data_IF_553732639680
#
_entry.id   IF_553732639680
#
_cell.length_a   1.000
_cell.length_b   1.000
_cell.length_c   1.000
_cell.angle_alpha   90.00
_cell.angle_beta   90.00
_cell.angle_gamma   90.00
#
_symmetry.space_group_name_H-M   'P 1'
#
loop_
_entity.id
_entity.type
_entity.pdbx_description
1 polymer ?
#
# COMPACT_ATOMS: atom_id res chain seq x y z
N UNK A 1 15.40 18.40 10.58
CA UNK A 1 15.36 17.33 9.18
C UNK A 1 14.12 17.60 8.38
N UNK A 2 14.16 17.33 7.49
CA UNK A 2 12.51 17.63 6.60
C UNK A 2 11.90 16.29 6.65
N UNK A 3 10.55 16.39 6.95
CA UNK A 3 9.29 15.65 7.19
C UNK A 3 9.60 14.34 6.28
N UNK A 4 9.82 13.41 6.14
CA UNK A 4 9.52 12.22 5.34
C UNK A 4 8.60 11.03 5.62
N UNK A 5 7.95 10.65 5.14
CA UNK A 5 7.13 8.88 5.09
C UNK A 5 7.56 7.67 4.59
N UNK A 6 8.25 7.14 5.82
CA UNK A 6 8.82 5.94 5.32
C UNK A 6 7.97 4.83 5.90
N UNK A 7 7.11 4.89 6.94
CA UNK A 7 5.82 4.16 7.62
C UNK A 7 4.79 4.83 7.96
N UNK A 8 3.68 3.66 7.96
CA UNK A 8 2.39 3.98 8.17
C UNK A 8 2.44 4.92 9.80
N UNK A 9 2.95 3.89 10.99
CA UNK A 9 3.29 4.86 11.99
C UNK A 9 3.91 6.72 12.09
N UNK A 10 4.53 6.66 10.81
CA UNK A 10 4.73 8.04 10.92
C UNK A 10 3.85 9.15 10.85
N UNK A 11 2.42 8.78 10.00
CA UNK A 11 1.05 9.16 10.10
C UNK A 11 0.38 9.77 11.43
N UNK A 12 -0.29 10.38 12.37
CA UNK A 12 -1.18 9.95 12.95
C UNK A 12 -2.31 9.51 12.43
N UNK A 13 -3.28 9.05 13.01
CA UNK A 13 -5.08 9.04 12.67
C UNK A 13 -5.59 10.23 12.47
N UNK A 14 -5.20 10.97 12.93
CA UNK A 14 -5.67 12.71 12.09
C UNK A 14 -5.42 12.98 10.96
N UNK A 15 -3.73 12.91 10.83
CA UNK A 15 -3.24 13.00 9.84
C UNK A 15 -3.49 12.09 8.62
N UNK A 16 -3.90 10.49 8.73
CA UNK A 16 -4.59 9.72 8.16
C UNK A 16 -6.22 10.17 7.35
N UNK A 17 -6.64 10.48 8.61
CA UNK A 17 -8.19 11.24 8.06
C UNK A 17 -7.96 12.51 7.33
N UNK A 18 -6.89 13.29 7.53
CA UNK A 18 -6.67 14.46 6.47
C UNK A 18 -6.17 14.28 5.26
N UNK A 19 -5.53 13.35 4.95
CA UNK A 19 -4.93 12.69 3.94
C UNK A 19 -6.17 12.36 2.95
N UNK A 20 -7.17 11.56 3.27
CA UNK A 20 -8.33 11.05 3.06
C UNK A 20 -9.15 12.06 2.69
N UNK A 21 -9.37 12.91 3.90
CA UNK A 21 -10.20 14.13 3.19
C UNK A 21 -9.65 15.05 2.26
N UNK A 22 -8.44 15.52 2.39
CA UNK A 22 -7.57 15.86 0.78
C UNK A 22 -7.69 15.15 -0.41
N UNK A 23 -7.67 13.75 -0.28
CA UNK A 23 -7.95 12.63 -1.64
C UNK A 23 -9.21 13.00 -2.25
N UNK A 24 -9.97 12.77 -1.36
CA UNK A 24 -11.80 12.99 -1.74
C UNK A 24 -11.83 14.32 -1.92
N UNK A 25 -11.19 15.16 -1.88
CA UNK A 25 -11.62 16.61 -2.43
C UNK A 25 -10.77 17.20 -3.66
N UNK A 26 -9.48 16.33 -3.62
CA UNK A 26 -8.92 16.43 -5.02
C UNK A 26 -10.41 15.35 -6.14
N UNK A 27 -10.98 14.20 -5.74
CA UNK A 27 -11.48 13.26 -6.62
C UNK A 27 -12.62 14.06 -6.95
N UNK A 28 -13.20 14.99 -6.20
CA UNK A 28 -14.72 16.48 -6.30
C UNK A 28 -14.33 17.49 -6.98
N UNK A 29 -12.97 17.90 -6.99
CA UNK A 29 -12.46 19.21 -7.56
C UNK A 29 -10.96 18.92 -8.25
N UNK A 30 -10.81 18.48 -9.05
CA UNK A 30 -9.41 18.22 -9.69
C UNK A 30 -8.99 19.39 -10.21
N UNK A 31 -9.80 20.24 -10.99
CA UNK A 31 -8.90 21.38 -11.68
C UNK A 31 -8.55 22.24 -10.60
N UNK A 32 -8.99 22.32 -9.35
CA UNK A 32 -8.60 23.17 -8.26
C UNK A 32 -6.94 23.33 -7.92
N UNK A 33 -6.82 21.74 -7.98
CA UNK A 33 -5.52 21.27 -8.01
C UNK A 33 -4.75 20.95 -8.79
N UNK A 34 -4.78 21.17 -10.29
CA UNK A 34 -4.56 21.11 -11.66
C UNK A 34 -2.72 21.77 -11.53
N UNK A 35 -2.69 22.96 -11.23
CA UNK A 35 -1.59 23.67 -10.79
C UNK A 35 -0.94 23.36 -9.38
N UNK A 36 -1.11 22.99 -8.54
CA UNK A 36 -0.80 22.88 -6.86
C UNK A 36 0.65 22.63 -7.15
N UNK A 37 1.24 22.11 -8.01
CA UNK A 37 2.36 21.28 -7.44
C UNK A 37 3.50 22.38 -8.46
N UNK A 38 2.47 23.63 -9.45
CA UNK A 38 3.40 24.01 -11.10
C UNK A 38 5.11 24.29 -10.23
N UNK A 39 5.74 24.24 -11.33
CA UNK A 39 6.57 23.73 -11.07
C UNK A 39 7.98 23.15 -10.45
N UNK A 40 7.17 22.33 -9.33
CA UNK A 40 7.97 21.72 -8.58
C UNK A 40 8.38 19.79 -9.32
N UNK A 41 9.59 19.26 -8.73
CA UNK A 41 9.77 17.91 -9.19
C UNK A 41 9.31 16.65 -8.14
N UNK A 42 8.67 15.98 -8.40
CA UNK A 42 9.62 14.23 -7.97
C UNK A 42 10.08 13.98 -8.51
N UNK A 43 10.99 13.13 -7.85
CA UNK A 43 12.35 12.17 -8.15
C UNK A 43 11.29 10.60 -7.97
N UNK A 44 11.19 9.84 -9.31
CA UNK A 44 10.95 8.64 -8.87
C UNK A 44 12.46 8.00 -8.50
N UNK A 45 13.22 6.80 -7.83
CA UNK A 45 14.11 6.52 -7.87
C UNK A 45 13.52 4.86 -7.01
N UNK A 46 13.27 3.88 -8.41
CA UNK A 46 13.01 2.87 -8.45
C UNK A 46 13.80 1.61 -8.70
N UNK A 47 14.71 1.31 -7.54
CA UNK A 47 16.00 0.84 -7.89
C UNK A 47 15.44 -1.37 -7.96
N UNK A 48 13.62 -1.39 -7.53
CA UNK A 48 13.58 -2.68 -7.79
C UNK A 48 12.11 -2.49 -8.58
N UNK A 49 12.02 -3.54 -9.61
CA UNK A 49 10.91 -3.48 -10.66
C UNK A 49 9.34 -2.97 -9.73
N UNK A 50 8.53 -1.70 -10.44
CA UNK A 50 7.61 -0.88 -10.08
C UNK A 50 6.42 -0.70 -10.81
N UNK A 51 6.12 -1.35 -12.15
CA UNK A 51 5.25 -0.56 -12.61
C UNK A 51 4.40 0.33 -12.50
N UNK A 52 3.40 -0.19 -11.44
CA UNK A 52 2.17 0.26 -11.02
C UNK A 52 2.76 1.32 -9.93
N UNK A 53 3.24 1.11 -9.08
CA UNK A 53 3.68 2.10 -8.06
C UNK A 53 4.18 3.58 -8.54
N UNK A 54 4.96 3.05 -9.54
CA UNK A 54 5.94 3.94 -10.17
C UNK A 54 4.63 5.17 -11.00
N UNK A 55 4.37 4.62 -12.05
CA UNK A 55 3.21 5.37 -12.86
C UNK A 55 2.42 6.22 -11.96
N UNK A 56 1.53 5.62 -11.09
CA UNK A 56 0.96 6.22 -10.17
C UNK A 56 1.62 7.54 -9.30
N UNK A 57 2.61 7.29 -8.99
CA UNK A 57 3.03 8.59 -8.19
C UNK A 57 3.19 9.71 -9.53
N UNK A 58 4.01 9.19 -10.43
CA UNK A 58 4.50 9.73 -11.74
C UNK A 58 2.76 10.84 -12.34
N UNK A 59 2.04 9.65 -12.66
CA UNK A 59 0.77 10.70 -12.87
C UNK A 59 0.34 11.36 -11.46
N UNK A 60 0.12 11.03 -10.07
CA UNK A 60 -0.15 12.05 -9.34
C UNK A 60 0.79 13.01 -9.23
N UNK A 61 1.65 13.52 -9.69
CA UNK A 61 2.36 14.91 -9.84
C UNK A 61 2.34 15.34 -11.36
N UNK A 62 2.27 14.55 -11.79
CA UNK A 62 1.27 15.46 -13.37
C UNK A 62 0.49 16.00 -13.03
N UNK A 63 -1.07 15.26 -12.19
CA UNK A 63 -2.03 15.90 -12.21
C UNK A 63 -2.33 16.92 -10.91
N UNK A 64 -1.11 16.89 -10.82
CA UNK A 64 -0.87 18.34 -9.60
C UNK A 64 -0.26 20.02 -10.03
N UNK A 65 0.27 19.34 -11.80
CA UNK A 65 0.75 20.43 -12.65
C UNK A 65 2.45 20.67 -12.49
N UNK A 66 2.84 19.52 -11.69
CA UNK A 66 4.57 19.35 -11.39
C UNK A 66 5.14 18.63 -12.59
N UNK A 67 6.30 18.31 -12.30
CA UNK A 67 7.31 17.40 -12.84
C UNK A 67 7.86 16.01 -12.52
N UNK A 68 8.38 15.54 -13.26
CA UNK A 68 8.85 14.13 -12.74
C UNK A 68 10.28 14.12 -13.20
N UNK A 69 11.24 13.55 -12.33
CA UNK A 69 12.47 12.81 -12.92
C UNK A 69 12.25 11.68 -12.93
N UNK A 70 12.91 10.77 -13.44
CA UNK A 70 11.90 8.94 -13.13
C UNK A 70 13.72 8.49 -13.31
N UNK A 71 14.15 7.80 -12.68
CA UNK A 71 15.31 6.63 -12.54
C UNK A 71 14.69 5.27 -12.06
N UNK A 72 15.28 4.30 -13.49
CA UNK A 72 14.73 3.10 -13.08
C UNK A 72 15.90 1.98 -13.02
N UNK A 73 16.29 1.03 -12.32
CA UNK A 73 16.75 -0.10 -12.37
C UNK A 73 18.17 0.12 -11.41
N UNK A 74 18.61 -0.29 -11.18
CA UNK A 74 19.89 -0.13 -10.53
C UNK A 74 21.06 0.01 -11.48
N UNK A 75 20.78 -1.11 -12.34
CA UNK A 75 21.89 -1.61 -13.48
C UNK A 75 22.68 -0.40 -14.37
N UNK A 76 21.55 0.59 -14.62
CA UNK A 76 21.12 1.59 -15.46
C UNK A 76 21.28 3.25 -14.42
N UNK A 77 21.94 3.16 -13.26
CA UNK A 77 22.20 4.43 -12.35
C UNK A 77 23.37 4.26 -11.75
N UNK A 78 23.86 5.23 -11.09
CA UNK A 78 25.54 5.51 -10.54
C UNK A 78 25.15 4.42 -9.10
N UNK A 79 24.69 4.03 -8.92
CA UNK A 79 23.99 2.56 -7.94
C UNK A 79 25.15 0.89 -8.53
N UNK A 80 24.96 1.50 -9.99
CA UNK A 80 25.93 0.19 -10.17
C UNK A 80 27.38 0.64 -10.53
N UNK A 81 27.63 1.92 -10.00
CA UNK A 81 29.55 2.09 -9.86
C UNK A 81 29.79 2.16 -8.27
N UNK A 82 28.27 1.89 -7.53
CA UNK A 82 28.62 2.15 -6.23
C UNK A 82 28.06 2.90 -5.21
N UNK A 83 27.19 4.01 -5.74
CA UNK A 83 26.87 5.32 -5.42
C UNK A 83 26.10 4.58 -4.08
N UNK A 84 26.48 5.26 -2.98
CA UNK A 84 25.32 5.37 -1.59
C UNK A 84 24.55 5.54 -1.69
N UNK A 85 23.15 4.89 -1.31
CA UNK A 85 21.69 5.67 -1.22
C UNK A 85 22.09 6.79 -0.48
N UNK A 86 22.99 7.08 0.59
CA UNK A 86 22.91 8.56 1.18
C UNK A 86 23.29 9.43 0.11
N UNK A 87 24.23 9.17 -0.93
CA UNK A 87 24.78 10.14 -1.88
C UNK A 87 23.30 10.22 -3.05
N UNK A 88 23.17 9.25 -3.52
CA UNK A 88 21.89 9.51 -4.29
C UNK A 88 20.95 10.34 -3.84
N UNK A 89 20.62 10.00 -2.63
CA UNK A 89 19.47 11.20 -1.87
C UNK A 89 20.10 12.48 -1.77
N UNK A 90 21.28 13.16 -1.20
CA UNK A 90 21.99 14.20 -1.85
C UNK A 90 21.82 14.55 -3.04
N UNK A 91 22.43 14.18 -3.46
CA UNK A 91 22.54 14.75 -5.28
C UNK A 91 21.25 14.76 -5.54
N UNK A 92 19.95 14.14 -5.48
CA UNK A 92 18.67 14.08 -6.15
C UNK A 92 18.53 14.97 -4.98
N UNK A 93 18.23 15.52 -4.29
CA UNK A 93 18.01 16.53 -3.55
C UNK A 93 18.12 18.03 -3.80
N UNK A 94 19.27 18.10 -5.01
CA UNK A 94 19.62 19.07 -5.99
C UNK A 94 19.00 19.41 -6.99
N UNK A 95 17.75 18.31 -7.34
CA UNK A 95 17.25 18.59 -8.60
C UNK A 95 15.82 18.47 -8.69
N UNK A 96 15.39 18.12 -7.28
CA UNK A 96 13.66 17.93 -6.76
C UNK A 96 13.62 18.30 -5.46
N UNK A 97 12.11 18.09 -5.82
CA UNK A 97 11.58 19.43 -4.75
C UNK A 97 10.84 17.85 -3.14
N UNK A 98 11.01 17.05 -3.81
CA UNK A 98 10.57 15.48 -3.24
C UNK A 98 10.72 14.14 -4.20
N UNK A 99 11.17 13.28 -2.99
CA UNK A 99 11.44 12.04 -3.76
C UNK A 99 10.24 10.58 -3.51
N UNK A 100 10.52 10.03 -4.53
CA UNK A 100 9.35 8.56 -3.88
C UNK A 100 10.90 7.78 -3.91
N UNK A 101 10.97 6.96 -3.50
CA UNK A 101 11.91 5.71 -3.47
C UNK A 101 11.28 4.41 -2.78
N UNK A 102 11.73 3.70 -4.41
CA UNK A 102 11.64 2.12 -3.85
C UNK A 102 12.99 1.24 -4.20
N UNK A 103 13.22 0.72 -3.44
CA UNK A 103 14.65 -0.24 -2.94
C UNK A 103 14.33 -1.29 -2.65
N UNK A 104 15.69 -2.77 -3.45
CA UNK A 104 15.11 -4.16 -3.08
C UNK A 104 15.34 -4.24 -1.04
N UNK A 105 16.49 -3.08 -0.66
CA UNK A 105 17.00 -2.68 0.43
C UNK A 105 16.30 -2.76 1.31
N UNK A 106 15.83 -3.09 2.67
CA UNK A 106 15.04 -2.52 3.63
C UNK A 106 15.93 -1.58 4.52
N UNK A 107 15.04 -0.53 4.95
CA UNK A 107 15.33 0.66 5.48
C UNK A 107 15.62 1.62 4.11
N UNK A 108 16.30 1.50 3.08
CA UNK A 108 17.20 2.32 2.05
C UNK A 108 16.53 3.72 1.88
N UNK A 109 14.98 3.26 2.44
CA UNK A 109 13.98 4.73 2.36
C UNK A 109 14.36 5.63 3.45
N UNK A 110 14.84 5.30 4.58
CA UNK A 110 15.10 5.67 5.91
C UNK A 110 16.28 6.31 5.57
N UNK A 111 17.21 5.54 5.24
CA UNK A 111 18.89 6.55 5.16
C UNK A 111 18.66 7.36 3.91
N UNK A 112 18.10 7.48 2.70
CA UNK A 112 17.75 8.45 1.76
C UNK A 112 16.87 9.88 2.58
N UNK A 113 16.22 9.54 3.29
CA UNK A 113 15.22 10.36 3.96
C UNK A 113 16.21 11.01 5.10
N UNK A 114 17.24 10.34 5.80
CA UNK A 114 18.13 10.87 6.88
C UNK A 114 19.25 11.95 6.32
N UNK A 115 19.59 12.29 4.62
CA UNK A 115 20.72 12.52 3.97
C UNK A 115 19.69 13.62 3.11
N UNK A 116 18.63 13.64 2.64
CA UNK A 116 17.95 14.22 1.31
C UNK A 116 17.95 15.23 2.44
N UNK A 117 18.03 16.29 1.62
CA UNK A 117 17.10 18.44 2.12
C UNK A 117 15.93 18.32 2.02
N UNK A 118 15.19 17.20 1.33
CA UNK A 118 13.82 17.08 0.54
C UNK A 118 13.26 15.99 0.84
N UNK A 119 11.65 16.36 1.46
CA UNK A 119 10.74 14.74 1.66
C UNK A 119 11.52 13.75 0.86
N UNK A 120 11.32 12.48 1.94
CA UNK A 120 11.40 11.20 1.02
C UNK A 120 9.68 10.74 1.45
N UNK A 121 9.32 10.02 0.53
CA UNK A 121 8.49 9.09 0.80
C UNK A 121 8.61 7.73 0.31
N UNK A 122 8.57 6.68 1.04
CA UNK A 122 8.85 5.32 0.88
C UNK A 122 7.81 4.21 -0.32
N UNK A 123 8.12 4.14 -1.07
CA UNK A 123 7.33 3.98 -2.35
C UNK A 123 7.71 2.00 -2.04
N UNK A 124 8.14 1.57 -1.34
CA UNK A 124 8.67 0.00 -1.03
C UNK A 124 9.56 -0.15 -0.76
N UNK A 125 10.15 -1.28 0.37
CA UNK A 125 11.74 -1.31 0.56
C UNK A 125 11.63 -3.01 1.33
N UNK A 126 12.02 -3.51 0.08
CA UNK A 126 12.27 -4.79 0.32
C UNK A 126 11.21 -5.71 1.33
N UNK A 127 11.21 -6.48 2.25
CA UNK A 127 9.99 -6.89 2.67
C UNK A 127 9.44 -6.38 3.46
N UNK A 128 10.04 -5.23 4.23
CA UNK A 128 9.67 -4.20 5.41
C UNK A 128 8.05 -3.21 5.32
N UNK A 129 8.58 -2.80 4.40
CA UNK A 129 6.67 -1.93 4.33
C UNK A 129 5.87 -1.20 2.76
N UNK A 130 5.31 -1.16 2.72
CA UNK A 130 4.66 -0.11 1.70
C UNK A 130 4.03 0.67 2.12
N UNK A 131 3.95 1.77 2.33
CA UNK A 131 3.36 2.65 3.41
C UNK A 131 1.97 3.44 2.57
N UNK A 132 2.26 4.12 1.18
CA UNK A 132 1.65 4.25 0.35
C UNK A 132 0.45 3.37 -0.51
N UNK A 133 0.81 1.46 -0.39
CA UNK A 133 -0.43 1.08 -0.46
C UNK A 133 -1.15 1.02 0.52
N UNK A 134 -0.64 0.88 1.86
CA UNK A 134 -1.88 0.77 3.20
C UNK A 134 -2.86 2.30 2.93
N UNK A 135 -2.50 3.58 2.36
CA UNK A 135 -2.68 4.94 2.31
C UNK A 135 -3.88 4.33 1.14
N UNK A 136 -3.90 3.63 0.13
CA UNK A 136 -4.79 3.37 -0.74
C UNK A 136 -5.88 2.40 -0.42
N UNK A 137 -5.25 1.49 0.22
CA UNK A 137 -6.10 0.36 1.10
C UNK A 137 -7.10 1.76 1.99
N UNK A 138 -7.08 2.02 2.78
CA UNK A 138 -7.53 3.04 3.90
C UNK A 138 -8.79 4.04 2.91
N UNK A 139 -7.88 4.78 2.23
CA UNK A 139 -9.05 5.32 1.42
C UNK A 139 -9.85 4.78 0.76
N UNK A 140 -9.78 3.19 -0.02
CA UNK A 140 -11.01 2.39 -0.54
C UNK A 140 -11.36 2.44 0.52
N UNK A 141 -11.38 1.47 1.69
CA UNK A 141 -12.40 1.13 2.84
C UNK A 141 -13.08 2.44 2.95
N UNK A 142 -12.73 3.27 3.08
CA UNK A 142 -13.55 4.64 3.92
C UNK A 142 -14.42 4.80 2.88
N UNK A 143 -14.19 4.71 0.96
CA UNK A 143 -15.14 4.84 0.25
C UNK A 143 -16.47 3.76 -0.40
N UNK A 144 -15.66 2.73 -0.14
CA UNK A 144 -16.75 1.66 0.18
C UNK A 144 -17.70 1.40 1.32
N UNK A 145 -17.16 1.63 2.26
CA UNK A 145 -18.07 1.78 3.60
C UNK A 145 -18.16 2.83 4.44
N UNK A 146 -17.89 3.83 3.90
CA UNK A 146 -18.46 5.34 4.50
C UNK A 146 -17.71 5.53 5.97
N UNK A 147 -16.51 4.14 6.61
CA UNK A 147 -16.19 4.30 7.29
C UNK A 147 -15.27 3.38 7.40
N UNK A 148 -14.16 3.36 8.88
CA UNK A 148 -12.97 2.65 8.96
C UNK A 148 -13.14 2.18 10.25
N UNK A 149 -14.32 2.13 10.83
CA UNK A 149 -14.34 1.37 12.16
C UNK A 149 -15.56 0.37 12.34
N UNK A 150 -15.84 0.08 13.33
CA UNK A 150 -17.22 -1.17 13.02
C UNK A 150 -16.87 -2.09 12.05
N UNK A 151 -15.84 -2.85 12.00
CA UNK A 151 -15.55 -3.55 10.41
C UNK A 151 -14.75 -4.52 10.91
N UNK A 152 -15.68 -6.00 10.17
CA UNK A 152 -14.98 -7.18 10.21
C UNK A 152 -14.19 -7.51 8.68
N UNK A 153 -12.72 -7.17 9.26
CA UNK A 153 -11.69 -7.75 7.80
C UNK A 153 -11.19 -8.69 7.78
N UNK A 154 -11.61 -9.45 6.54
CA UNK A 154 -11.31 -10.91 6.30
C UNK A 154 -9.62 -10.62 5.57
N UNK A 155 -8.80 -11.23 5.71
CA UNK A 155 -7.38 -11.42 5.03
C UNK A 155 -6.92 -12.46 5.02
N UNK A 156 -6.59 -12.74 3.27
CA UNK A 156 -6.64 -14.42 3.08
C UNK A 156 -5.63 -14.13 1.83
N UNK A 157 -4.92 -15.19 2.01
CA UNK A 157 -3.90 -15.71 1.30
C UNK A 157 -2.46 -16.13 1.83
N UNK A 158 -1.59 -15.28 1.24
CA UNK A 158 -0.27 -15.43 1.71
C UNK A 158 0.06 -14.04 3.07
N UNK A 159 -0.30 -14.08 4.40
CA UNK A 159 -0.19 -13.35 5.42
C UNK A 159 0.72 -13.83 6.15
N UNK A 160 1.82 -14.67 5.77
CA UNK A 160 3.10 -14.66 6.43
C UNK A 160 4.22 -13.94 5.96
N UNK A 161 4.19 -13.62 4.67
CA UNK A 161 5.15 -12.86 3.71
C UNK A 161 4.86 -11.01 2.95
N UNK A 162 3.13 -11.44 3.42
CA UNK A 162 2.49 -10.33 2.60
C UNK A 162 2.43 -8.93 3.67
N UNK A 163 3.53 -8.46 3.43
CA UNK A 163 3.84 -6.51 3.93
C UNK A 163 2.97 -5.59 4.11
N UNK A 164 2.01 -6.16 2.81
CA UNK A 164 0.76 -5.03 2.70
C UNK A 164 -0.37 -5.89 3.75
N UNK A 165 -0.68 -7.06 3.98
CA UNK A 165 -1.24 -7.27 5.19
C UNK A 165 -0.99 -7.44 6.66
N UNK A 166 0.46 -7.22 7.06
CA UNK A 166 1.02 -6.23 8.20
C UNK A 166 0.53 -4.86 8.26
N UNK A 167 1.14 -4.20 6.73
CA UNK A 167 0.72 -2.73 7.42
C UNK A 167 -0.54 -2.15 7.17
N UNK A 168 -1.41 -3.36 6.44
CA UNK A 168 -3.34 -2.65 6.87
C UNK A 168 -3.77 -3.07 8.32
N UNK A 169 -3.35 -4.58 8.75
CA UNK A 169 -3.40 -4.36 10.00
C UNK A 169 -3.18 -3.25 11.19
N UNK A 170 -1.80 -3.55 11.05
CA UNK A 170 -0.94 -2.19 12.05
C UNK A 170 -1.79 -0.77 11.80
N UNK A 171 -2.63 -0.42 10.37
CA UNK A 171 -2.85 1.16 10.24
C UNK A 171 -4.02 0.81 10.78
N UNK A 172 -4.95 -0.28 10.58
CA UNK A 172 -6.62 -0.33 10.66
C UNK A 172 -6.68 -0.60 12.01
N UNK A 173 -5.78 -1.34 12.74
CA UNK A 173 -5.47 -1.36 14.38
C UNK A 173 -5.75 0.17 15.45
N UNK A 174 -5.35 1.23 14.48
CA UNK A 174 -5.93 2.38 15.46
C UNK A 174 -7.23 2.93 15.39
N UNK A 175 -8.36 2.12 14.58
CA UNK A 175 -9.61 2.22 14.40
C UNK A 175 -10.41 1.51 15.37
N UNK A 176 -11.75 1.50 15.97
CA UNK A 176 -12.49 0.98 16.70
C UNK A 176 -13.31 0.28 16.45
N UNK A 177 -13.53 -0.79 16.93
CA UNK A 177 -14.79 -1.79 16.62
C UNK A 177 -14.62 -2.50 15.55
N UNK A 178 -13.28 -3.26 15.67
CA UNK A 178 -12.76 -3.83 14.03
C UNK A 178 -12.66 -5.45 14.76
N UNK A 179 -12.82 -6.39 13.95
CA UNK A 179 -12.57 -7.63 13.64
C UNK A 179 -11.67 -8.11 12.98
N UNK A 180 -10.97 -8.58 13.32
CA UNK A 180 -10.25 -9.78 12.10
C UNK A 180 -10.21 -11.06 11.94
N UNK A 181 -10.33 -11.28 10.51
CA UNK A 181 -10.46 -12.97 10.13
C UNK A 181 -9.01 -13.12 9.29
N UNK A 182 -8.72 -14.06 9.80
CA UNK A 182 -7.26 -14.47 9.07
C UNK A 182 -7.32 -15.60 8.41
N UNK A 183 -7.36 -16.31 7.24
CA UNK A 183 -7.21 -16.88 6.41
C UNK A 183 -6.33 -17.47 5.78
N UNK A 184 -5.68 -18.34 5.78
CA UNK A 184 -4.68 -19.32 5.51
C UNK A 184 -3.92 -19.94 5.58
N UNK A 185 -3.55 -21.04 4.75
CA UNK A 185 -2.88 -22.05 5.30
C UNK A 185 -2.10 -22.20 6.28
N UNK A 186 -1.72 -23.20 7.20
CA UNK A 186 -0.73 -23.11 8.58
C UNK A 186 0.49 -22.72 7.90
N UNK A 187 1.19 -22.99 7.24
CA UNK A 187 2.27 -22.48 6.91
C UNK A 187 2.82 -20.87 6.48
N UNK A 188 1.45 -20.30 6.18
CA UNK A 188 1.55 -18.75 5.92
C UNK A 188 0.73 -18.24 6.69
N UNK A 189 0.38 -18.37 7.80
CA UNK A 189 -0.03 -17.92 9.05
C UNK A 189 0.01 -16.52 9.13
N UNK A 190 0.00 -15.11 9.54
CA UNK A 190 0.77 -13.95 10.30
C UNK A 190 1.70 -14.36 11.56
N UNK A 191 2.43 -14.28 10.99
CA UNK A 191 3.46 -13.89 11.87
C UNK A 191 3.15 -13.07 13.39
N UNK A 192 3.70 -14.45 14.61
CA UNK A 192 3.30 -14.21 16.37
C UNK A 192 3.54 -12.07 16.63
N UNK A 193 4.64 -11.58 15.93
CA UNK A 193 4.38 -10.21 16.19
C UNK A 193 3.92 -9.73 15.39
N UNK A 194 3.31 -9.22 14.89
CA UNK A 194 2.36 -8.81 13.75
C UNK A 194 0.57 -8.81 14.54
N UNK A 195 1.01 -10.20 15.08
CA UNK A 195 -0.41 -10.31 16.02
C UNK A 195 -0.67 -10.16 17.52
N UNK A 196 0.78 -9.97 18.55
CA UNK A 196 0.95 -9.52 19.43
C UNK A 196 0.72 -8.05 19.69
N UNK A 197 1.57 -7.58 18.81
CA UNK A 197 1.62 -5.71 18.15
C UNK A 197 0.60 -4.99 17.96
N UNK A 198 -0.51 -5.72 16.91
CA UNK A 198 -1.03 -5.15 16.30
C UNK A 198 -2.84 -5.08 16.88
N UNK A 199 -2.60 -6.62 17.55
CA UNK A 199 -4.07 -7.08 17.83
C UNK A 199 -4.36 -7.51 19.04
N UNK A 200 -3.06 -8.16 19.77
CA UNK A 200 -3.82 -8.50 21.17
C UNK A 200 -2.99 -7.38 22.13
N UNK A 201 -2.44 -6.45 22.02
CA UNK A 201 -1.52 -5.57 22.66
C UNK A 201 -3.12 -4.44 22.67
N UNK A 202 -3.66 -4.44 21.81
CA UNK A 202 -5.14 -3.69 21.73
C UNK A 202 -6.08 -4.24 21.65
N UNK A 203 -6.41 -5.32 22.41
CA UNK A 203 -7.70 -6.47 22.77
C UNK A 203 -8.66 -6.65 21.65
N UNK A 204 -8.22 -6.35 20.00
CA UNK A 204 -8.60 -6.16 19.18
C UNK A 204 -8.94 -7.85 18.44
N UNK A 205 -10.14 -8.48 18.67
CA UNK A 205 -10.69 -9.29 18.43
C UNK A 205 -10.62 -10.05 17.02
N UNK A 206 -9.81 -11.41 16.85
CA UNK A 206 -9.35 -12.00 15.47
C UNK A 206 -9.68 -13.60 15.82
N UNK A 207 -9.94 -14.15 14.43
CA UNK A 207 -10.42 -15.41 14.60
C UNK A 207 -9.15 -15.81 13.16
N UNK A 208 -8.68 -16.98 13.55
CA UNK A 208 -8.35 -17.55 12.25
C UNK A 208 -8.66 -19.30 11.63
N UNK A 209 -8.58 -19.18 10.50
CA UNK A 209 -9.05 -20.43 9.69
C UNK A 209 -8.39 -20.77 8.71
N UNK A 210 -8.64 -21.84 7.85
CA UNK A 210 -7.93 -22.41 6.75
C UNK A 210 -9.03 -22.63 5.49
N UNK A 211 -10.35 -22.00 6.14
CA UNK A 211 -11.58 -22.17 4.98
C UNK A 211 -12.11 -20.67 4.84
N UNK A 212 -12.36 -20.30 3.62
CA UNK A 212 -12.80 -18.62 3.00
C UNK A 212 -14.41 -18.74 3.15
N UNK A 213 -14.91 -20.31 2.58
CA UNK A 213 -16.66 -19.73 2.51
C UNK A 213 -17.07 -20.39 3.47
N UNK A 214 -16.37 -20.64 4.86
CA UNK A 214 -17.07 -20.79 5.99
C UNK A 214 -17.68 -19.47 6.81
N UNK A 215 -16.02 -18.24 6.50
CA UNK A 215 -16.66 -16.76 6.80
C UNK A 215 -16.93 -15.81 5.62
N UNK A 216 -16.84 -15.92 4.61
CA UNK A 216 -16.85 -15.01 3.51
C UNK A 216 -18.28 -14.33 3.89
N UNK A 217 -19.12 -14.79 4.28
CA UNK A 217 -20.33 -14.03 4.72
C UNK A 217 -20.74 -13.24 5.94
N UNK A 218 -19.26 -13.07 7.07
CA UNK A 218 -19.58 -12.44 7.50
C UNK A 218 -18.43 -10.86 7.64
N UNK A 219 -18.23 -11.13 6.52
CA UNK A 219 -17.02 -10.28 5.89
C UNK A 219 -17.32 -8.70 5.56
N UNK A 220 -17.03 -7.65 6.08
CA UNK A 220 -17.12 -6.40 5.38
C UNK A 220 -16.21 -5.96 4.33
N UNK A 221 -15.17 -6.41 4.90
CA UNK A 221 -13.90 -6.43 3.62
C UNK A 221 -13.40 -7.82 3.88
N UNK A 222 -12.92 -8.26 2.28
CA UNK A 222 -11.99 -9.47 2.02
C UNK A 222 -11.03 -8.81 1.15
N UNK A 223 -9.94 -8.42 1.63
CA UNK A 223 -8.37 -8.38 1.36
C UNK A 223 -7.76 -9.74 0.91
N UNK A 224 -8.08 -9.89 -0.32
CA UNK A 224 -6.90 -11.20 -1.10
C UNK A 224 -5.55 -10.76 -1.22
N UNK A 225 -4.98 -12.15 -1.09
CA UNK A 225 -3.18 -11.88 -1.81
C UNK A 225 -3.19 -13.19 -2.11
N UNK A 226 -1.93 -12.98 -3.51
CA UNK A 226 -1.40 -13.68 -3.68
C UNK A 226 -0.13 -14.55 -2.93
N UNK A 227 0.19 -16.08 -3.12
CA UNK A 227 1.24 -16.19 -2.70
C UNK A 227 2.22 -16.09 -3.35
N UNK A 228 3.45 -15.26 -2.61
CA UNK A 228 4.79 -15.25 -3.12
C UNK A 228 5.47 -15.55 -3.56
N UNK A 229 5.97 -16.12 -4.90
CA UNK A 229 6.85 -17.31 -5.46
C UNK A 229 8.24 -16.75 -5.14
N UNK A 230 8.64 -15.86 -4.98
CA UNK A 230 9.92 -15.06 -4.81
C UNK A 230 10.16 -15.43 -3.33
N UNK A 231 9.71 -15.74 -2.76
CA UNK A 231 9.67 -15.62 -0.65
C UNK A 231 9.96 -17.28 -0.29
N UNK A 232 9.56 -18.30 -1.45
CA UNK A 232 9.60 -20.23 -0.99
C UNK A 232 11.24 -20.16 -1.64
N UNK A 233 11.83 -20.88 -0.70
CA UNK A 233 12.89 -21.77 -0.87
C UNK A 233 12.92 -22.38 -1.81
N UNK A 234 11.51 -23.37 -1.47
CA UNK A 234 11.63 -24.64 -2.43
C UNK A 234 10.05 -24.58 -3.35
N UNK A 235 10.32 -24.56 -4.35
CA UNK A 235 9.33 -24.74 -5.29
C UNK A 235 8.30 -25.58 -5.32
N UNK A 236 8.67 -27.14 -4.45
CA UNK A 236 7.20 -27.71 -4.41
C UNK A 236 6.61 -27.12 -3.09
N UNK A 237 7.04 -26.71 -2.81
CA UNK A 237 6.14 -25.71 -1.49
C UNK A 237 5.22 -24.58 -1.80
N UNK A 238 5.58 -23.89 -2.69
CA UNK A 238 5.12 -22.99 -3.69
C UNK A 238 3.90 -23.54 -4.72
N UNK A 239 4.33 -24.53 -4.78
CA UNK A 239 3.43 -25.21 -5.79
C UNK A 239 2.33 -25.61 -5.48
N UNK A 240 2.03 -26.40 -3.84
CA UNK A 240 1.26 -26.94 -3.00
C UNK A 240 0.47 -25.77 -2.78
N UNK A 241 0.72 -24.56 -2.55
CA UNK A 241 0.31 -23.61 -2.19
C UNK A 241 -0.37 -22.21 -2.67
N UNK A 242 0.20 -22.48 -3.62
CA UNK A 242 -0.07 -21.22 -4.66
C UNK A 242 -1.45 -21.28 -5.27
N UNK A 243 -2.30 -22.08 -4.86
CA UNK A 243 -3.95 -22.84 -5.63
C UNK A 243 -4.73 -22.88 -3.79
N UNK A 244 -4.07 -22.58 -2.96
CA UNK A 244 -4.92 -22.13 -1.91
C UNK A 244 -6.77 -21.78 -1.57
N UNK A 245 -6.35 -20.55 -1.96
CA UNK A 245 -6.98 -20.03 -2.35
C UNK A 245 -7.49 -19.00 -4.20
N UNK A 246 -8.71 -19.61 -4.28
CA UNK A 246 -9.21 -18.77 -5.73
C UNK A 246 -10.31 -18.55 -5.24
N UNK A 247 -10.85 -17.30 -5.61
CA UNK A 247 -12.22 -16.69 -5.31
C UNK A 247 -12.69 -16.63 -6.80
N UNK A 248 -14.19 -17.21 -6.70
CA UNK A 248 -14.89 -17.58 -7.79
C UNK A 248 -16.25 -16.96 -7.61
N UNK A 249 -16.76 -16.54 -8.85
CA UNK A 249 -18.92 -15.76 -8.70
C UNK A 249 -19.24 -16.78 -7.72
N UNK A 250 -19.09 -18.29 -7.92
CA UNK A 250 -19.62 -19.36 -6.87
C UNK A 250 -19.49 -19.03 -5.36
N UNK A 251 -18.33 -18.37 -4.93
CA UNK A 251 -18.06 -17.87 -3.74
C UNK A 251 -18.39 -16.91 -3.37
N UNK A 252 -18.25 -15.80 -4.56
CA UNK A 252 -19.23 -14.76 -4.15
C UNK A 252 -20.56 -14.85 -3.47
N UNK A 253 -21.43 -15.88 -4.23
CA UNK A 253 -22.57 -15.62 -3.76
C UNK A 253 -22.99 -16.01 -2.65
N UNK A 254 -21.88 -16.46 -1.73
CA UNK A 254 -21.96 -16.69 -0.48
C UNK A 254 -21.79 -15.33 0.57
N UNK A 255 -21.31 -14.32 -0.20
CA UNK A 255 -20.75 -13.61 0.50
C UNK A 255 -21.98 -12.53 0.54
N UNK A 256 -22.29 -11.66 1.67
CA UNK A 256 -22.89 -10.07 1.36
C UNK A 256 -22.89 -9.00 0.71
N UNK A 257 -23.83 -8.63 0.40
CA UNK A 257 -24.17 -7.66 -1.11
C UNK A 257 -23.34 -6.86 -0.91
N UNK A 258 -23.10 -6.33 0.57
CA UNK A 258 -21.86 -4.87 0.89
C UNK A 258 -20.45 -5.20 0.74
N UNK A 259 -20.21 -6.85 0.38
CA UNK A 259 -18.64 -7.21 0.58
C UNK A 259 -18.09 -5.96 -0.41
N UNK A 260 -16.63 -5.43 0.10
CA UNK A 260 -16.07 -4.82 -0.86
C UNK A 260 -14.54 -6.16 -0.81
N UNK A 261 -14.44 -6.26 -1.81
CA UNK A 261 -12.88 -7.49 -2.54
C UNK A 261 -12.21 -6.41 -2.84
N UNK A 262 -10.84 -6.38 -1.91
CA UNK A 262 -9.90 -5.68 -1.97
C UNK A 262 -8.10 -6.60 -2.90
N UNK A 263 -7.55 -5.95 -3.36
CA UNK A 263 -6.00 -6.88 -3.83
C UNK A 263 -4.72 -5.81 -3.70
N UNK A 264 -4.00 -6.13 -3.13
CA UNK A 264 -2.49 -5.21 -4.03
C UNK A 264 -1.96 -5.25 -4.98
N UNK A 265 -2.45 -5.95 -5.56
CA UNK A 265 -2.17 -6.48 -7.18
C UNK A 265 -0.44 -6.51 -7.43
N UNK A 266 0.02 -7.28 -8.15
CA UNK A 266 -0.89 -7.94 -9.38
C UNK A 266 -1.24 -9.36 -8.67
N UNK A 267 -2.59 -9.43 -9.05
CA UNK A 267 -2.88 -11.01 -8.87
C UNK A 267 -2.54 -11.90 -10.29
N UNK A 268 -2.52 -13.46 -9.91
CA UNK A 268 -2.33 -14.43 -10.26
C UNK A 268 -3.70 -15.34 -10.97
N UNK A 269 -3.97 -16.10 -9.81
CA UNK A 269 -5.04 -16.51 -10.20
C UNK A 269 -6.13 -16.70 -8.94
N UNK A 270 -5.46 -15.90 -8.22
CA UNK A 270 -6.21 -15.93 -6.80
C UNK A 270 -7.35 -15.25 -7.04
N UNK A 271 -8.04 -14.60 -7.77
CA UNK A 271 -8.89 -14.27 -8.36
C UNK A 271 -9.46 -13.94 -9.51
N UNK A 272 -10.70 -15.09 -9.63
CA UNK A 272 -10.66 -15.71 -10.88
C UNK A 272 -10.88 -13.81 -12.39
N UNK A 273 -10.69 -13.53 -12.78
CA UNK A 273 -11.19 -12.99 -14.03
C UNK A 273 -12.80 -12.68 -14.07
N UNK A 274 -13.54 -13.43 -13.73
CA UNK A 274 -14.74 -13.15 -14.06
C UNK A 274 -15.76 -12.80 -12.50
N UNK A 275 -14.56 -12.53 -11.59
CA UNK A 275 -15.44 -11.61 -10.67
C UNK A 275 -14.85 -10.14 -11.42
N UNK A 276 -14.49 -10.04 -11.40
CA UNK A 276 -13.83 -8.41 -11.89
C UNK A 276 -15.40 -7.58 -12.56
N UNK A 277 -15.99 -7.81 -12.83
CA UNK A 277 -17.69 -7.21 -13.45
C UNK A 277 -18.44 -7.69 -12.22
N UNK A 278 -18.32 -7.81 -10.93
CA UNK A 278 -18.79 -7.87 -9.53
C UNK A 278 -19.01 -6.67 -8.88
N UNK A 279 -19.85 -5.99 -8.48
CA UNK A 279 -20.08 -4.92 -8.04
C UNK A 279 -19.54 -4.32 -7.31
N UNK A 280 -19.25 -5.84 -6.11
CA UNK A 280 -18.11 -5.43 -4.91
C UNK A 280 -16.80 -5.95 -4.95
N UNK A 281 -15.93 -6.63 -6.49
CA UNK A 281 -14.89 -6.15 -6.78
C UNK A 281 -14.15 -4.81 -7.11
N UNK A 282 -13.50 -4.33 -5.89
CA UNK A 282 -12.85 -3.13 -6.00
C UNK A 282 -11.23 -2.95 -5.94
N UNK A 283 -10.72 -3.47 -6.65
CA UNK A 283 -8.99 -3.74 -6.66
C UNK A 283 -8.72 -2.68 -7.72
N UNK A 284 -9.60 -2.64 -8.78
CA UNK A 284 -9.05 -1.28 -9.67
C UNK A 284 -9.65 -0.20 -9.24
N UNK A 285 -10.35 -0.02 -8.30
CA UNK A 285 -11.03 1.19 -7.95
C UNK A 285 -9.71 1.73 -6.64
N UNK A 286 -9.34 0.63 -5.72
CA UNK A 286 -8.05 0.86 -5.11
C UNK A 286 -7.09 1.18 -5.47
N UNK A 287 -6.31 1.14 -7.24
CA UNK A 287 -5.71 1.38 -7.80
C UNK A 287 -5.54 2.72 -8.50
N UNK A 288 -6.65 3.27 -8.31
CA UNK A 288 -7.50 4.85 -8.67
C UNK A 288 -7.09 5.62 -7.41
N UNK A 289 -7.54 5.41 -6.65
CA UNK A 289 -7.38 6.24 -5.36
C UNK A 289 -6.24 5.65 -4.45
N UNK A 290 -5.34 4.88 -4.69
CA UNK A 290 -3.46 5.14 -4.66
C UNK A 290 -3.65 6.14 -5.35
N UNK A 291 -3.73 6.45 -6.59
CA UNK A 291 -3.44 8.02 -7.09
C UNK A 291 -3.82 9.12 -6.30
N UNK A 292 -5.05 9.27 -6.22
CA UNK A 292 -5.23 10.32 -4.97
C UNK A 292 -4.54 10.05 -3.74
N UNK A 293 -4.27 9.30 -3.09
CA UNK A 293 -3.74 9.21 -1.89
C UNK A 293 -2.13 9.71 -2.25
N UNK A 294 -1.40 9.63 -3.13
CA UNK A 294 -0.25 9.84 -3.41
C UNK A 294 -0.16 11.62 -3.81
N UNK A 295 -1.57 12.03 -4.76
CA UNK A 295 -1.33 13.43 -4.82
C UNK A 295 -1.47 13.93 -3.31
N UNK A 296 -2.29 13.38 -2.50
CA UNK A 296 -2.83 14.40 -1.25
C UNK A 296 -1.43 14.26 -0.13
N UNK A 297 -0.94 13.03 0.25
CA UNK A 297 0.73 12.61 0.38
C UNK A 297 1.81 13.56 -0.53
N UNK A 298 1.81 14.02 -1.44
CA UNK A 298 2.89 14.98 -1.96
C UNK A 298 2.45 16.41 -1.77
N UNK A 299 1.21 16.73 -1.81
CA UNK A 299 0.73 18.17 -1.50
C UNK A 299 1.26 19.05 0.26
N UNK A 300 0.22 17.28 1.21
CA UNK A 300 1.10 17.32 2.57
C UNK A 300 2.39 17.64 2.73
N UNK A 301 3.10 17.07 2.23
CA UNK A 301 4.88 16.99 2.42
C UNK A 301 5.67 18.07 1.56
N UNK A 302 4.94 18.57 0.82
CA UNK A 302 5.29 19.74 0.22
C UNK A 302 5.64 21.16 0.79
N UNK A 303 4.43 21.13 1.44
CA UNK A 303 3.46 22.25 2.26
C UNK A 303 4.20 22.08 3.82
N UNK A 304 4.48 21.42 4.03
CA UNK A 304 5.26 21.10 5.40
C UNK A 304 6.97 21.41 4.97
N UNK A 305 6.92 20.86 3.96
CA UNK A 305 8.95 21.68 3.73
C UNK A 305 8.94 23.32 3.60
N UNK A 306 7.68 23.85 3.27
CA UNK A 306 7.99 25.20 3.13
C UNK A 306 7.62 25.73 1.50
N UNK A 307 7.94 25.05 0.37
CA UNK A 307 7.86 24.74 -1.02
C UNK A 307 6.40 24.86 -1.69
N UNK A 308 5.42 24.68 -0.83
CA UNK A 308 4.38 25.04 -1.92
C UNK A 308 3.52 26.24 -0.73
#
# INVERSE_FOLDING_TARGET
MVRSVIDVPDLTPEELDSLMDTAEDIIARPDDYADACRRKKLATLFFEPSTRTRLSFEAAMYELGGNVLSVTGAGTSSAAKGESVADTAKTVSCYADIIAMRHPKEGAALVAARNASVPVINAGDGGHCHPTQTLADLLTIRREKGRLNNLTVGLCGDLKFGRTVHSLINAMSRYEGLKFVLISPEELKVPSYVKNDALKKKNIPYTQTTDLEEVIGDLDILYMTRVQRERFFNEEDYLRLRDSYILTPEKMKKARADLSVMHPLPRVNEISVAVDDDPRACYFKQVLNGKYMRMALILKLLKEAGTL
#
